data_IF_891395586355
#
_entry.id   IF_891395586355
#
_cell.length_a   1.000
_cell.length_b   1.000
_cell.length_c   1.000
_cell.angle_alpha   90.00
_cell.angle_beta   90.00
_cell.angle_gamma   90.00
#
_symmetry.space_group_name_H-M   'P 1'
#
loop_
_entity.id
_entity.type
_entity.pdbx_description
1 polymer ?
#
# COMPACT_ATOMS: atom_id res chain seq x y z
N UNK A 1 1.43 11.98 -13.32
CA UNK A 1 0.47 12.16 -14.70
C UNK A 1 0.43 10.87 -16.06
N UNK A 2 1.94 10.02 -16.15
CA UNK A 2 1.82 9.22 -16.61
C UNK A 2 1.82 7.86 -15.84
N UNK A 3 1.63 7.53 -14.41
CA UNK A 3 1.43 6.29 -13.65
C UNK A 3 -0.02 6.50 -13.58
N UNK A 4 -0.72 7.37 -14.12
CA UNK A 4 -2.75 7.32 -13.92
C UNK A 4 -3.03 7.50 -14.85
N UNK A 5 -2.21 7.64 -15.77
CA UNK A 5 -2.71 7.34 -17.64
C UNK A 5 -2.22 5.96 -17.51
N UNK A 6 -1.22 5.41 -17.20
CA UNK A 6 -1.08 4.02 -17.13
C UNK A 6 -2.09 2.76 -16.32
N UNK A 7 -2.76 3.82 -15.01
CA UNK A 7 -3.67 2.67 -14.66
C UNK A 7 -5.01 2.53 -15.06
N UNK A 8 -5.21 3.51 -16.02
CA UNK A 8 -6.55 3.74 -16.86
C UNK A 8 -6.45 2.90 -17.90
N UNK A 9 -5.15 2.56 -18.58
CA UNK A 9 -4.65 1.47 -19.47
C UNK A 9 -4.85 0.20 -19.15
N UNK A 10 -4.63 0.04 -17.48
CA UNK A 10 -4.91 -0.97 -17.34
C UNK A 10 -6.85 -1.68 -16.45
N UNK A 11 -7.32 -0.36 -17.03
CA UNK A 11 -8.47 -0.79 -16.42
C UNK A 11 -9.08 -0.32 -14.96
N UNK A 12 -7.99 0.72 -15.01
CA UNK A 12 -8.59 1.00 -13.10
C UNK A 12 -9.57 2.45 -13.27
N UNK A 13 -10.70 2.47 -13.09
CA UNK A 13 -11.62 3.84 -13.05
C UNK A 13 -11.77 4.44 -12.25
N UNK A 14 -11.41 5.58 -12.26
CA UNK A 14 -11.42 6.70 -11.34
C UNK A 14 -12.52 7.63 -11.36
N UNK A 15 -13.19 8.18 -10.66
CA UNK A 15 -14.20 9.38 -10.26
C UNK A 15 -14.01 10.43 -11.15
N UNK A 16 -15.14 10.63 -12.08
CA UNK A 16 -15.21 11.71 -13.21
C UNK A 16 -15.80 12.73 -12.74
N UNK A 17 -15.39 13.77 -13.23
CA UNK A 17 -16.16 15.02 -13.01
C UNK A 17 -17.67 15.28 -13.60
N UNK A 18 -18.91 15.02 -12.99
CA UNK A 18 -20.23 15.43 -13.43
C UNK A 18 -20.43 15.94 -14.34
N UNK A 19 -19.63 17.56 -14.30
CA UNK A 19 -19.97 18.54 -15.54
C UNK A 19 -18.96 18.33 -16.86
N UNK A 20 -18.32 17.37 -16.66
CA UNK A 20 -17.37 16.77 -17.92
C UNK A 20 -18.44 17.04 -19.45
N UNK A 21 -18.15 18.04 -20.66
CA UNK A 21 -19.26 18.31 -21.45
C UNK A 21 -18.11 17.42 -22.36
N UNK A 22 -17.58 16.96 -22.72
CA UNK A 22 -16.96 15.68 -23.47
C UNK A 22 -15.97 14.66 -23.09
N UNK A 23 -16.83 14.06 -23.86
CA UNK A 23 -16.78 12.09 -23.26
C UNK A 23 -15.23 12.08 -23.56
N UNK A 24 -14.87 12.65 -24.51
CA UNK A 24 -13.25 12.66 -24.69
C UNK A 24 -12.13 12.97 -24.03
N UNK A 25 -11.85 14.09 -23.02
CA UNK A 25 -11.65 14.71 -22.30
C UNK A 25 -11.95 14.39 -20.61
N UNK A 26 -11.56 13.16 -20.37
CA UNK A 26 -11.61 12.51 -19.00
C UNK A 26 -11.00 13.94 -17.97
N UNK A 27 -12.30 14.32 -17.81
CA UNK A 27 -11.92 15.22 -16.33
C UNK A 27 -12.33 14.35 -15.11
N UNK A 28 -10.97 14.44 -14.26
CA UNK A 28 -10.73 13.32 -12.82
C UNK A 28 -11.86 14.15 -11.82
N UNK A 29 -12.34 13.90 -11.21
CA UNK A 29 -12.97 14.81 -10.07
C UNK A 29 -11.39 14.37 -9.00
N UNK A 30 -11.29 15.50 -8.62
CA UNK A 30 -9.60 15.82 -7.79
C UNK A 30 -10.32 15.97 -6.06
N UNK A 31 -9.88 15.38 -5.31
CA UNK A 31 -10.21 16.22 -4.10
C UNK A 31 -8.89 16.56 -3.10
N UNK A 32 -9.37 17.02 -2.11
CA UNK A 32 -8.48 17.98 -1.07
C UNK A 32 -8.48 17.02 0.18
N UNK A 33 -7.11 16.29 0.53
CA UNK A 33 -7.29 15.89 1.76
C UNK A 33 -6.22 16.91 2.66
N UNK A 34 -6.55 16.40 4.25
CA UNK A 34 -5.75 17.57 5.53
C UNK A 34 -4.82 17.97 5.13
N UNK A 35 -4.17 19.13 5.42
CA UNK A 35 -3.27 19.82 4.50
C UNK A 35 -2.21 20.18 3.00
N UNK A 36 -3.24 20.08 2.45
CA UNK A 36 -2.98 20.42 0.85
C UNK A 36 -3.86 21.54 0.66
N UNK A 37 -3.04 22.37 -0.43
CA UNK A 37 -3.58 23.85 -0.51
C UNK A 37 -4.00 23.51 -1.68
N UNK A 38 -4.42 22.85 -3.07
CA UNK A 38 -5.41 22.69 -4.08
C UNK A 38 -5.57 20.94 -3.92
N UNK A 39 -6.90 20.75 -4.64
CA UNK A 39 -7.71 19.41 -5.08
C UNK A 39 -6.41 19.06 -6.09
N UNK A 40 -5.57 17.62 -5.73
CA UNK A 40 -4.90 16.99 -6.38
C UNK A 40 -4.74 15.49 -6.69
N UNK A 41 -5.71 14.97 -5.47
CA UNK A 41 -5.94 13.44 -5.70
C UNK A 41 -6.82 12.98 -6.22
N UNK A 42 -6.30 12.40 -7.20
CA UNK A 42 -7.51 11.27 -7.75
C UNK A 42 -7.59 10.05 -7.15
N UNK A 43 -9.69 9.64 -7.02
CA UNK A 43 -9.64 8.56 -5.95
C UNK A 43 -10.31 7.98 -7.15
N UNK A 44 -11.49 6.60 -6.68
CA UNK A 44 -12.36 5.80 -6.88
C UNK A 44 -12.92 5.84 -5.58
N UNK A 45 -13.76 6.67 -5.34
CA UNK A 45 -14.85 6.73 -4.39
C UNK A 45 -13.87 6.63 -2.69
N UNK A 46 -14.09 6.15 -1.98
CA UNK A 46 -13.65 5.84 -0.86
C UNK A 46 -12.47 5.10 -0.52
N UNK A 47 -12.30 3.81 -1.77
CA UNK A 47 -11.62 2.87 -1.76
C UNK A 47 -10.45 2.66 -3.05
N UNK A 48 -9.78 3.70 -2.96
CA UNK A 48 -8.95 4.15 -4.45
C UNK A 48 -7.60 3.22 -4.44
N UNK A 49 -7.47 2.67 -3.22
CA UNK A 49 -5.91 1.59 -2.91
C UNK A 49 -6.48 0.17 -3.64
N UNK A 50 -7.82 -0.18 -3.19
CA UNK A 50 -8.64 -1.59 -3.33
C UNK A 50 -8.81 -1.43 -4.91
N UNK A 51 -9.61 -0.57 -5.14
CA UNK A 51 -9.84 -0.59 -6.71
C UNK A 51 -8.24 -0.75 -7.67
N UNK A 52 -7.80 0.06 -7.11
CA UNK A 52 -5.98 -0.42 -8.11
C UNK A 52 -5.56 -2.02 -7.71
N UNK A 53 -5.65 -1.95 -6.51
CA UNK A 53 -5.14 -3.35 -6.54
C UNK A 53 -6.09 -4.71 -7.14
N UNK A 54 -7.08 -4.62 -7.00
CA UNK A 54 -8.02 -5.61 -7.73
C UNK A 54 -7.87 -5.88 -9.22
N UNK A 55 -7.86 -4.51 -10.19
CA UNK A 55 -7.20 -4.52 -11.61
C UNK A 55 -5.98 -4.85 -11.75
N UNK A 56 -4.98 -4.60 -11.09
CA UNK A 56 -3.45 -4.59 -10.82
C UNK A 56 -3.27 -6.42 -10.58
N UNK A 57 -3.94 -6.78 -9.79
CA UNK A 57 -4.11 -8.57 -9.41
C UNK A 57 -5.06 -9.00 -10.62
N UNK A 58 -5.70 -9.01 -10.73
CA UNK A 58 -6.66 -9.76 -12.22
C UNK A 58 -5.42 -9.43 -13.52
N UNK A 59 -4.67 -8.62 -13.63
CA UNK A 59 -3.87 -8.28 -14.97
C UNK A 59 -2.60 -9.41 -14.43
N UNK A 60 -1.98 -9.59 -13.53
CA UNK A 60 -1.11 -10.49 -13.27
C UNK A 60 -1.96 -11.78 -13.29
N UNK A 61 -2.50 -12.11 -12.65
CA UNK A 61 -3.25 -13.54 -12.60
C UNK A 61 -3.62 -13.73 -14.18
N UNK A 62 -3.60 -12.90 -15.00
CA UNK A 62 -4.01 -13.00 -16.68
C UNK A 62 -2.56 -13.34 -17.39
N UNK A 63 -1.51 -12.60 -16.66
CA UNK A 63 0.16 -12.98 -17.60
C UNK A 63 0.55 -14.35 -17.67
N UNK A 64 0.71 -14.49 -18.73
CA UNK A 64 1.37 -15.86 -18.78
C UNK A 64 3.03 -16.20 -18.57
N UNK A 65 3.43 -14.99 -18.31
CA UNK A 65 4.97 -14.89 -17.82
C UNK A 65 4.90 -14.39 -16.63
N UNK A 66 3.63 -14.01 -15.19
CA UNK A 66 4.17 -14.28 -13.96
C UNK A 66 3.47 -15.37 -12.88
N UNK A 67 3.84 -15.75 -12.44
CA UNK A 67 3.86 -16.83 -11.54
C UNK A 67 3.10 -16.42 -9.85
N UNK A 68 2.03 -16.65 -9.81
CA UNK A 68 2.05 -16.53 -7.96
C UNK A 68 1.38 -17.44 -6.83
N UNK A 69 2.37 -17.19 -6.17
CA UNK A 69 2.29 -18.23 -5.31
C UNK A 69 1.27 -17.60 -3.40
N UNK A 70 0.61 -17.88 -3.70
CA UNK A 70 0.15 -17.15 -2.25
C UNK A 70 0.06 -18.33 -1.13
N UNK A 71 0.41 -18.23 0.54
CA UNK A 71 0.37 -18.14 1.48
C UNK A 71 2.50 -18.96 1.59
N UNK A 72 3.05 -18.13 0.83
CA UNK A 72 4.22 -17.73 0.99
C UNK A 72 4.37 -16.81 1.75
N UNK A 73 5.75 -17.40 2.56
CA UNK A 73 6.41 -16.38 3.35
C UNK A 73 8.14 -16.35 3.13
N UNK A 74 8.31 -14.92 2.78
CA UNK A 74 9.83 -14.80 2.65
C UNK A 74 10.13 -14.71 4.12
N UNK A 75 11.56 -15.42 4.44
CA UNK A 75 12.02 -15.97 5.24
C UNK A 75 13.60 -15.20 5.35
N UNK A 76 14.33 -15.07 4.28
CA UNK A 76 15.39 -14.35 3.96
C UNK A 76 15.85 -14.63 2.92
N UNK A 77 16.99 -13.24 2.34
CA UNK A 77 17.45 -13.50 1.15
C UNK A 77 18.76 -14.57 1.10
N UNK A 78 18.80 -14.95 0.08
CA UNK A 78 20.18 -15.90 -0.29
C UNK A 78 21.35 -14.68 -1.24
N UNK A 79 21.80 -14.59 0.19
CA UNK A 79 23.06 -13.59 -0.90
C UNK A 79 24.16 -14.27 -0.72
N UNK A 80 24.98 -14.59 -1.61
CA UNK A 80 26.20 -14.85 -1.83
C UNK A 80 27.33 -13.83 -2.98
N UNK A 81 28.54 -13.94 -2.59
CA UNK A 81 29.56 -12.67 -2.99
C UNK A 81 28.78 -11.47 -2.77
N UNK A 82 28.43 -10.84 -2.18
CA UNK A 82 27.71 -9.61 -2.18
C UNK A 82 26.54 -9.57 -3.01
N UNK A 83 26.10 -10.71 -3.77
CA UNK A 83 24.93 -10.17 -4.60
C UNK A 83 23.74 -10.74 -4.21
N UNK A 84 22.61 -10.30 -4.51
CA UNK A 84 21.05 -11.67 -4.10
C UNK A 84 20.91 -12.31 -5.46
N UNK A 85 20.83 -13.24 -5.00
CA UNK A 85 20.84 -14.40 -6.12
C UNK A 85 19.28 -15.41 -5.61
N UNK A 86 18.29 -14.85 -4.87
CA UNK A 86 16.96 -15.72 -4.04
C UNK A 86 16.77 -15.28 -2.78
N UNK A 87 15.45 -15.83 -2.82
CA UNK A 87 15.27 -15.81 -1.28
C UNK A 87 14.62 -17.14 -1.13
N UNK A 88 14.93 -17.38 0.32
CA UNK A 88 14.19 -18.41 1.50
C UNK A 88 12.31 -18.35 1.29
N UNK A 89 12.19 -19.06 0.93
CA UNK A 89 10.45 -19.09 1.03
C UNK A 89 9.92 -20.44 2.04
N UNK A 90 9.23 -20.08 3.06
CA UNK A 90 8.19 -20.81 3.83
C UNK A 90 6.73 -20.82 3.12
N UNK A 91 6.40 -22.34 2.74
CA UNK A 91 5.27 -22.74 2.29
C UNK A 91 4.60 -22.86 3.86
N UNK A 92 3.87 -21.83 3.77
CA UNK A 92 2.85 -21.65 5.46
C UNK A 92 2.03 -23.05 5.37
N UNK A 93 1.67 -23.46 4.43
CA UNK A 93 0.60 -25.11 4.35
C UNK A 93 1.39 -26.15 4.84
N UNK A 94 2.44 -26.72 4.22
CA UNK A 94 3.22 -27.56 4.30
C UNK A 94 4.64 -27.38 5.59
N UNK A 95 4.62 -26.18 5.87
CA UNK A 95 5.88 -26.18 6.89
C UNK A 95 7.17 -26.07 5.81
N UNK A 96 7.10 -26.39 4.53
CA UNK A 96 8.65 -26.55 3.87
C UNK A 96 9.29 -25.33 3.44
N UNK A 97 10.55 -25.27 3.83
CA UNK A 97 11.31 -23.80 2.75
C UNK A 97 11.96 -24.31 1.27
N UNK A 98 11.62 -23.97 0.74
CA UNK A 98 11.77 -23.95 -0.57
C UNK A 98 12.90 -22.33 -0.95
N UNK A 99 13.79 -22.67 -1.98
CA UNK A 99 14.91 -21.92 -2.57
C UNK A 99 14.35 -21.62 -3.97
N UNK A 100 14.00 -20.43 -3.84
CA UNK A 100 13.26 -19.58 -5.12
C UNK A 100 14.83 -18.61 -5.47
N UNK A 101 15.23 -19.09 -6.42
CA UNK A 101 16.70 -18.75 -7.37
C UNK A 101 15.79 -17.32 -8.34
N UNK A 102 16.97 -16.37 -8.37
CA UNK A 102 16.63 -15.43 -9.20
C UNK A 102 17.28 -13.94 -9.36
N UNK A 103 17.71 -13.34 -10.65
CA UNK A 103 18.99 -12.94 -10.86
C UNK A 103 18.84 -11.64 -9.92
N UNK A 104 17.42 -11.28 -9.55
CA UNK A 104 16.98 -9.84 -9.06
C UNK A 104 15.77 -10.04 -8.12
N UNK A 105 15.47 -9.48 -6.86
CA UNK A 105 14.62 -10.03 -6.04
C UNK A 105 14.01 -8.32 -5.82
N UNK A 106 12.85 -8.16 -5.76
CA UNK A 106 11.89 -6.88 -5.41
C UNK A 106 11.55 -7.23 -4.05
N UNK A 107 11.75 -6.22 -3.34
CA UNK A 107 10.99 -6.28 -1.89
C UNK A 107 10.03 -5.44 -1.81
N UNK A 108 8.42 -5.73 -1.92
CA UNK A 108 7.73 -4.87 -2.28
C UNK A 108 6.60 -5.07 -0.51
N UNK A 109 6.99 -5.39 0.35
CA UNK A 109 6.75 -6.35 1.60
C UNK A 109 5.65 -5.16 2.46
N UNK A 110 5.57 -3.92 2.40
CA UNK A 110 5.14 -3.19 3.12
C UNK A 110 5.86 -2.16 4.08
N UNK A 111 5.56 -1.88 5.16
CA UNK A 111 6.28 -0.86 6.16
C UNK A 111 6.04 -1.73 7.38
N UNK A 112 6.45 -0.91 8.41
CA UNK A 112 6.82 -1.75 9.78
C UNK A 112 5.55 -0.93 10.67
N UNK A 113 4.71 -0.52 10.77
CA UNK A 113 3.85 -0.01 11.70
C UNK A 113 3.00 -1.22 12.60
N UNK A 114 2.99 -2.60 11.94
CA UNK A 114 2.93 -3.29 13.42
C UNK A 114 3.75 -3.21 14.97
N UNK A 115 4.72 -2.58 14.68
CA UNK A 115 5.85 -2.19 16.12
C UNK A 115 4.95 -1.49 17.02
N UNK A 116 3.91 -1.03 16.37
CA UNK A 116 2.84 -0.34 17.47
C UNK A 116 2.06 -1.15 17.94
N UNK A 117 0.91 -0.77 19.10
CA UNK A 117 0.55 -1.60 19.52
C UNK A 117 -1.59 -1.27 19.22
N UNK A 118 -1.53 -0.22 18.63
CA UNK A 118 -2.86 -0.26 18.08
C UNK A 118 -1.91 0.48 16.61
N UNK A 119 -2.56 0.72 15.06
CA UNK A 119 -2.66 0.90 13.82
C UNK A 119 -3.40 0.49 13.15
N UNK A 120 -3.63 1.18 12.34
CA UNK A 120 -4.18 1.26 11.08
C UNK A 120 -3.86 0.43 9.57
N UNK A 121 -2.82 -0.40 9.80
CA UNK A 121 -1.97 -1.00 9.09
C UNK A 121 -2.21 -2.31 9.09
N UNK A 122 -2.69 -3.08 8.28
CA UNK A 122 -3.01 -4.55 7.98
C UNK A 122 -1.46 -5.44 8.89
N UNK A 123 -2.22 -6.40 9.31
CA UNK A 123 -1.02 -7.18 9.95
C UNK A 123 0.09 -7.66 9.62
N UNK A 124 0.35 -7.90 8.15
CA UNK A 124 1.66 -7.79 7.46
C UNK A 124 2.47 -7.04 7.54
N UNK A 125 2.03 -5.85 8.36
CA UNK A 125 2.68 -4.60 8.19
C UNK A 125 4.36 -4.54 9.23
N UNK A 126 4.49 -5.52 9.36
CA UNK A 126 5.95 -6.16 10.40
C UNK A 126 7.27 -5.72 10.36
N UNK A 127 7.42 -5.62 9.53
CA UNK A 127 9.08 -4.90 8.90
C UNK A 127 9.85 -5.84 8.30
N UNK A 128 8.90 -7.07 8.17
CA UNK A 128 9.72 -8.35 7.58
C UNK A 128 10.90 -8.22 6.29
N UNK A 129 10.34 -7.45 5.18
CA UNK A 129 11.01 -6.65 4.27
C UNK A 129 12.15 -5.79 4.28
N UNK A 130 12.17 -4.85 5.36
CA UNK A 130 13.57 -3.96 6.15
C UNK A 130 14.32 -5.17 6.47
N UNK A 131 13.66 -5.94 7.73
CA UNK A 131 14.96 -7.16 8.09
C UNK A 131 15.91 -7.64 7.99
N UNK A 132 15.12 -8.23 6.58
CA UNK A 132 15.72 -8.82 5.30
C UNK A 132 16.74 -8.33 4.63
N UNK A 133 16.40 -7.35 3.89
CA UNK A 133 17.33 -6.24 3.36
C UNK A 133 18.74 -5.71 4.31
N UNK A 134 18.03 -5.32 5.41
CA UNK A 134 19.47 -4.92 6.23
C UNK A 134 20.20 -6.45 6.65
N UNK A 135 19.95 -7.81 6.78
CA UNK A 135 20.65 -8.80 6.99
C UNK A 135 21.35 -9.22 5.54
N UNK A 136 20.64 -8.97 4.57
CA UNK A 136 21.49 -9.04 3.39
C UNK A 136 22.77 -7.85 3.26
N UNK A 137 23.09 -6.80 4.11
CA UNK A 137 23.70 -5.96 3.95
C UNK A 137 23.43 -4.45 3.55
N UNK A 138 22.16 -4.25 3.00
CA UNK A 138 21.41 -3.26 2.32
C UNK A 138 21.60 -1.93 3.60
N UNK A 139 22.23 -0.79 3.14
CA UNK A 139 21.64 0.50 4.17
C UNK A 139 20.28 0.53 4.22
N UNK A 140 19.92 0.59 5.64
CA UNK A 140 18.55 0.99 6.40
C UNK A 140 18.98 2.27 6.97
N UNK A 141 18.03 3.17 6.54
CA UNK A 141 17.97 4.83 7.20
C UNK A 141 16.37 5.13 7.23
N UNK A 142 16.36 6.11 8.40
CA UNK A 142 15.04 6.99 8.68
C UNK A 142 14.11 5.56 9.11
N UNK A 143 14.58 5.05 10.28
CA UNK A 143 13.34 3.96 10.50
C UNK A 143 12.48 4.75 11.63
N UNK A 144 13.49 5.99 12.39
CA UNK A 144 12.22 6.80 12.90
C UNK A 144 11.15 7.78 12.46
N UNK A 145 10.85 7.60 11.66
CA UNK A 145 10.09 8.03 10.60
C UNK A 145 8.81 7.05 10.74
N UNK A 146 7.96 7.44 11.64
CA UNK A 146 6.86 6.31 11.40
C UNK A 146 5.34 7.55 11.32
N UNK A 147 4.38 7.63 10.26
CA UNK A 147 3.56 8.70 10.11
C UNK A 147 2.42 8.06 11.05
N UNK A 148 1.79 8.57 12.16
CA UNK A 148 0.82 8.41 12.60
C UNK A 148 -0.48 9.31 11.62
N UNK A 149 -1.71 8.49 12.10
CA UNK A 149 -2.94 9.01 11.21
C UNK A 149 -3.64 9.94 12.45
N UNK A 150 -4.02 10.98 11.93
CA UNK A 150 -4.75 11.92 13.60
C UNK A 150 -5.91 11.60 13.48
N UNK A 151 -6.82 11.11 12.76
CA UNK A 151 -7.87 10.61 12.75
C UNK A 151 -8.37 8.71 12.45
N UNK A 152 -7.64 8.21 13.27
CA UNK A 152 -8.02 7.02 13.90
C UNK A 152 -8.81 6.68 14.33
N UNK A 153 -9.93 5.84 14.40
CA UNK A 153 -10.81 5.46 15.30
C UNK A 153 -10.22 4.63 16.79
N UNK A 154 -10.47 5.24 17.65
CA UNK A 154 -10.25 4.30 19.04
C UNK A 154 -11.40 3.68 19.22
N UNK A 155 -11.44 2.15 19.28
CA UNK A 155 -12.36 0.96 20.02
C UNK A 155 -11.91 0.07 20.92
N UNK A 156 -12.04 0.12 21.91
CA UNK A 156 -11.48 -1.57 23.01
C UNK A 156 -11.85 -2.73 22.31
N UNK A 157 -12.99 -2.88 21.52
CA UNK A 157 -13.60 -4.29 21.21
C UNK A 157 -13.46 -4.32 20.00
N UNK A 158 -12.81 -3.27 18.89
CA UNK A 158 -12.73 -3.04 17.50
C UNK A 158 -11.77 -3.12 17.13
N UNK A 159 -10.76 -3.18 15.87
CA UNK A 159 -9.58 -2.94 14.93
C UNK A 159 -9.95 -1.24 14.71
N UNK A 160 -8.91 -0.51 14.96
CA UNK A 160 -8.93 0.62 14.49
C UNK A 160 -9.52 0.79 13.18
N UNK A 161 -9.90 2.06 13.24
CA UNK A 161 -11.21 2.23 12.17
C UNK A 161 -10.12 3.62 11.48
N UNK A 162 -10.11 3.63 10.07
CA UNK A 162 -9.36 4.79 9.58
C UNK A 162 -10.80 5.84 9.23
N UNK A 163 -11.04 6.99 9.92
CA UNK A 163 -11.65 7.86 9.23
C UNK A 163 -11.01 8.88 7.75
N UNK A 164 -11.32 9.09 6.77
CA UNK A 164 -10.96 9.50 5.97
C UNK A 164 -10.27 10.84 6.16
N UNK A 165 -9.18 11.24 5.48
CA UNK A 165 -8.23 12.51 5.43
C UNK A 165 -9.45 13.41 4.64
N UNK A 166 -9.76 12.92 3.44
CA UNK A 166 -10.78 13.79 2.99
C UNK A 166 -11.53 14.54 4.07
N UNK A 167 -12.52 14.11 4.77
CA UNK A 167 -13.23 14.82 5.67
C UNK A 167 -12.35 15.82 6.44
N UNK A 168 -11.28 16.11 6.47
CA UNK A 168 -10.64 16.85 7.24
C UNK A 168 -10.48 18.08 5.56
N UNK A 169 -9.85 17.44 4.63
CA UNK A 169 -9.90 18.26 3.46
C UNK A 169 -11.14 19.66 2.76
N UNK A 170 -12.02 18.72 3.50
CA UNK A 170 -13.47 19.10 2.84
C UNK A 170 -13.90 20.30 4.06
N UNK A 171 -13.25 20.35 5.20
CA UNK A 171 -13.43 21.51 6.49
C UNK A 171 -13.84 20.80 7.16
N UNK A 172 -13.98 19.58 7.93
CA UNK A 172 -14.63 19.12 8.55
C UNK A 172 -13.37 19.39 9.86
N UNK A 173 -13.76 19.83 11.18
CA UNK A 173 -12.96 19.44 12.28
C UNK A 173 -13.12 18.34 13.57
N UNK A 174 -12.13 18.04 14.31
CA UNK A 174 -11.88 17.46 15.21
C UNK A 174 -12.51 18.42 16.32
N UNK A 175 -13.36 18.57 17.17
CA UNK A 175 -13.63 19.22 18.17
C UNK A 175 -13.66 18.30 19.74
N UNK A 176 -13.57 18.55 20.73
CA UNK A 176 -13.79 18.31 22.04
C UNK A 176 -15.21 18.33 22.60
N UNK A 177 -15.86 17.67 23.54
CA UNK A 177 -17.13 17.54 23.86
C UNK A 177 -17.46 18.91 24.10
N UNK A 178 -17.02 19.63 24.19
CA UNK A 178 -17.64 20.94 24.74
C UNK A 178 -17.48 22.16 23.68
N UNK A 179 -17.33 21.43 22.14
CA UNK A 179 -17.13 22.37 21.24
C UNK A 179 -15.78 23.32 20.79
N UNK A 180 -14.66 22.98 21.19
CA UNK A 180 -13.43 24.14 21.58
C UNK A 180 -12.62 22.97 20.39
#
# INVERSE_FOLDING_TARGET
RRCVEWLVEQGVDFDLREDSVNPQEREFHLTMEGGHSHRRIIHAADRTGRAISEVLTERAIAAENIEIFTHRMAVDLVVHNGRCQGAYILDQQTGHVDLFQAPAVVLATGGASKAYLYTSNPDGASGDGIAMAWRAGCRVANLEFNQFHPTCLYHPKAKSFLITEAIRGEGGRLLLPDGQ
#
